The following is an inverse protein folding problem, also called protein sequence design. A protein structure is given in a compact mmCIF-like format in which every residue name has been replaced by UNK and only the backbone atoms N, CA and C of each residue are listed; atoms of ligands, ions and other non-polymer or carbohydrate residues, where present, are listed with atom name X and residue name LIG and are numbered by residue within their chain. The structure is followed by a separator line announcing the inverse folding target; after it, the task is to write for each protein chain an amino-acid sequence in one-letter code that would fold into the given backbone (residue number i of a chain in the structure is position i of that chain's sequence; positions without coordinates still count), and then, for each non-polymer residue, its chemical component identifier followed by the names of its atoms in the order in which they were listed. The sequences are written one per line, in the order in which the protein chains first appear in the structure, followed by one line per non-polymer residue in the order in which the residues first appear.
data_IF_600168134829
#
_entry.id   IF_600168134829
#
_cell.length_a   1.000
_cell.length_b   1.000
_cell.length_c   1.000
_cell.angle_alpha   90.00
_cell.angle_beta   90.00
_cell.angle_gamma   90.00
#
_symmetry.space_group_name_H-M   'P 1'
#
loop_
_entity.id
_entity.type
_entity.pdbx_description
1 polymer ?
#
# COMPACT_ATOMS: atom_id res chain seq x y z
N UNK A 1 3.24 -29.80 -9.92
CA UNK A 1 4.11 -28.78 -10.03
C UNK A 1 4.12 -27.20 -10.40
N UNK A 2 3.24 -27.31 -11.40
CA UNK A 2 3.60 -25.35 -11.80
C UNK A 2 1.84 -24.95 -11.07
N UNK A 3 0.84 -25.44 -10.24
CA UNK A 3 -0.10 -24.77 -9.46
C UNK A 3 0.89 -24.50 -7.84
N UNK A 4 1.81 -25.32 -7.38
CA UNK A 4 2.53 -25.04 -6.43
C UNK A 4 3.46 -23.71 -6.39
N UNK A 5 3.69 -23.50 -7.61
CA UNK A 5 4.74 -22.46 -7.76
C UNK A 5 4.13 -21.10 -8.10
N UNK A 6 2.72 -21.51 -8.50
CA UNK A 6 2.13 -19.85 -8.28
C UNK A 6 1.77 -19.73 -7.07
N UNK A 7 1.30 -20.70 -6.04
CA UNK A 7 0.83 -20.40 -4.71
C UNK A 7 2.22 -19.86 -4.04
N UNK A 8 3.56 -20.11 -4.13
CA UNK A 8 4.70 -19.54 -3.34
C UNK A 8 5.41 -18.15 -3.87
N UNK A 9 4.78 -18.03 -4.98
CA UNK A 9 4.95 -16.46 -5.41
C UNK A 9 4.01 -15.33 -4.94
N UNK A 10 2.70 -16.16 -4.72
CA UNK A 10 1.66 -15.56 -4.28
C UNK A 10 1.96 -15.28 -3.06
N UNK A 11 1.96 -16.17 -1.89
CA UNK A 11 2.58 -15.97 -0.47
C UNK A 11 4.19 -14.74 -0.14
N UNK A 12 4.56 -15.01 -0.81
CA UNK A 12 5.97 -14.03 -1.16
C UNK A 12 5.55 -13.05 -1.40
N UNK A 13 4.59 -12.61 -2.24
CA UNK A 13 4.26 -11.26 -2.53
C UNK A 13 3.50 -10.54 -1.17
N UNK A 14 2.75 -11.26 -0.71
CA UNK A 14 2.00 -10.83 0.52
C UNK A 14 2.84 -10.77 1.58
N UNK A 15 3.76 -11.81 1.73
CA UNK A 15 4.70 -11.62 2.68
C UNK A 15 5.89 -10.19 2.43
N UNK A 16 6.41 -9.57 1.31
CA UNK A 16 7.01 -8.60 1.10
C UNK A 16 6.02 -7.28 1.42
N UNK A 17 4.72 -7.04 0.79
CA UNK A 17 3.85 -6.32 1.15
C UNK A 17 3.36 -6.19 2.73
N UNK A 18 3.10 -6.99 3.66
CA UNK A 18 2.81 -6.97 4.56
C UNK A 18 4.27 -6.65 5.22
N UNK A 19 5.44 -7.13 5.29
CA UNK A 19 6.38 -7.20 6.09
C UNK A 19 6.96 -5.53 5.54
N UNK A 20 6.90 -5.06 3.96
CA UNK A 20 7.13 -3.75 4.27
C UNK A 20 6.71 -2.52 4.82
N UNK A 21 5.27 -2.84 5.06
CA UNK A 21 4.34 -1.82 5.57
C UNK A 21 4.76 -2.11 6.91
N UNK A 22 4.63 -3.13 7.43
CA UNK A 22 4.71 -3.23 9.07
C UNK A 22 5.94 -3.26 9.45
N UNK A 23 6.91 -3.27 8.68
CA UNK A 23 8.76 -3.22 9.21
C UNK A 23 8.23 -1.85 8.72
N UNK A 24 7.81 -0.61 8.08
CA UNK A 24 7.80 0.74 7.95
C UNK A 24 7.25 1.29 9.37
N UNK A 25 6.31 0.97 9.75
CA UNK A 25 5.49 0.95 10.91
C UNK A 25 6.12 0.85 12.10
N UNK A 26 6.89 -0.69 12.35
CA UNK A 26 7.67 -1.20 13.72
C UNK A 26 8.80 -0.52 13.83
N UNK A 27 9.26 -0.14 12.25
CA UNK A 27 10.79 0.87 12.16
C UNK A 27 10.66 2.28 12.67
N UNK A 28 9.14 3.04 12.28
CA UNK A 28 9.11 4.03 12.52
C UNK A 28 8.81 4.10 14.20
N UNK A 29 7.91 2.96 14.52
CA UNK A 29 8.00 3.17 16.40
C UNK A 29 9.16 3.10 17.24
N UNK A 30 10.11 2.50 16.51
CA UNK A 30 11.48 2.52 17.03
C UNK A 30 12.13 3.84 17.47
N UNK A 31 11.93 4.69 16.24
CA UNK A 31 12.49 5.76 16.03
C UNK A 31 12.01 7.36 16.22
N UNK A 32 10.33 7.17 16.70
CA UNK A 32 9.70 8.02 17.20
C UNK A 32 9.33 8.77 15.75
N UNK A 33 9.33 8.23 14.48
CA UNK A 33 8.72 9.21 13.70
C UNK A 33 7.05 9.39 13.39
N UNK A 34 6.75 10.55 13.63
CA UNK A 34 5.51 10.84 12.97
C UNK A 34 4.62 10.02 11.92
N UNK A 35 3.39 9.39 12.15
CA UNK A 35 2.66 8.99 11.31
C UNK A 35 1.76 9.89 10.51
N UNK A 36 2.33 10.13 9.41
CA UNK A 36 1.50 11.26 8.49
C UNK A 36 1.07 10.53 7.10
N UNK A 37 -0.29 10.31 7.28
CA UNK A 37 -1.03 10.37 6.04
C UNK A 37 -1.23 11.12 4.64
N UNK A 38 -1.03 11.07 3.35
CA UNK A 38 -1.33 11.86 2.22
C UNK A 38 -2.81 10.62 1.70
N UNK A 39 -2.90 10.08 2.37
CA UNK A 39 -4.35 9.60 1.44
C UNK A 39 -5.46 10.12 2.47
N UNK A 40 -6.74 10.38 2.27
CA UNK A 40 -7.91 10.42 3.02
C UNK A 40 -9.06 8.89 2.90
N UNK A 41 -9.95 9.21 3.69
CA UNK A 41 -10.61 7.66 4.16
C UNK A 41 -11.57 7.79 2.49
N UNK A 42 -11.94 8.99 1.56
CA UNK A 42 -12.42 8.23 0.37
C UNK A 42 -11.40 8.27 -0.64
N UNK A 43 -9.95 8.18 -0.29
CA UNK A 43 -9.42 7.44 -0.99
C UNK A 43 -8.79 8.67 -2.30
N UNK A 44 -8.71 10.13 -1.85
CA UNK A 44 -8.38 10.95 -2.67
C UNK A 44 -7.16 11.96 -1.48
N UNK A 45 -6.16 12.15 -2.28
CA UNK A 45 -5.17 12.65 -2.02
C UNK A 45 -5.38 14.22 -1.11
N UNK A 46 -4.64 14.04 0.05
CA UNK A 46 -4.95 15.24 0.88
C UNK A 46 -3.32 16.37 0.52
N UNK A 47 -3.60 17.41 1.57
CA UNK A 47 -2.50 18.10 1.42
C UNK A 47 -0.85 17.86 1.39
N UNK A 48 -1.15 16.49 2.03
CA UNK A 48 0.42 15.97 2.31
C UNK A 48 0.81 15.41 0.61
N UNK A 49 -0.24 15.59 0.05
CA UNK A 49 0.72 15.00 -1.38
C UNK A 49 1.21 16.28 -2.96
N UNK A 50 1.14 17.03 -2.26
CA UNK A 50 1.83 18.45 -2.71
C UNK A 50 0.81 18.22 -3.99
N UNK A 51 1.76 18.73 -5.12
CA UNK A 51 1.32 18.71 -6.61
C UNK A 51 0.06 17.86 -7.14
N UNK A 52 0.05 17.05 -6.45
CA UNK A 52 -1.24 15.20 -6.42
C UNK A 52 -2.40 15.61 -5.62
N UNK A 53 -2.30 16.53 -4.81
CA UNK A 53 -3.66 16.81 -4.09
C UNK A 53 -4.61 16.56 -4.32
N UNK A 54 -5.94 16.38 -4.62
CA UNK A 54 -7.11 16.29 -5.10
C UNK A 54 -7.31 15.41 -5.81
N UNK A 55 -6.31 14.31 -6.09
CA UNK A 55 -6.42 13.20 -6.86
C UNK A 55 -7.20 11.65 -6.42
N UNK A 56 -7.70 11.26 -6.98
CA UNK A 56 -8.17 10.03 -6.17
C UNK A 56 -6.59 9.12 -6.31
N UNK A 57 -5.99 7.95 -5.88
CA UNK A 57 -5.20 7.38 -5.90
C UNK A 57 -4.63 6.68 -6.93
N UNK A 58 -5.93 6.27 -8.09
CA UNK A 58 -5.16 5.67 -9.31
C UNK A 58 -5.13 6.76 -9.94
N UNK A 59 -5.81 7.55 -10.18
CA UNK A 59 -5.38 8.90 -10.96
C UNK A 59 -3.76 9.29 -10.71
N UNK A 60 -3.55 9.22 -9.74
CA UNK A 60 -2.65 9.96 -8.45
C UNK A 60 -1.54 9.22 -9.38
N UNK A 61 -1.54 8.00 -9.20
CA UNK A 61 -0.29 6.75 -9.66
C UNK A 61 0.16 7.00 -11.00
N UNK A 62 -1.10 7.33 -12.18
CA UNK A 62 -0.69 7.56 -13.67
C UNK A 62 0.17 8.71 -13.70
N UNK A 63 -0.31 9.90 -12.60
CA UNK A 63 0.37 10.85 -13.13
C UNK A 63 1.85 11.39 -12.28
N UNK A 64 1.93 10.10 -11.23
CA UNK A 64 3.25 10.23 -10.38
C UNK A 64 4.34 8.91 -11.70
N UNK A 65 3.93 8.24 -12.70
CA UNK A 65 4.88 7.86 -13.20
C UNK A 65 5.31 8.47 -14.31
N UNK A 66 4.15 9.17 -14.97
CA UNK A 66 4.61 10.04 -16.08
C UNK A 66 5.13 11.44 -15.62
N UNK A 67 5.50 12.03 -14.34
CA UNK A 67 6.41 12.91 -13.62
C UNK A 67 7.25 12.13 -13.88
N UNK A 68 7.60 10.71 -12.87
CA UNK A 68 9.08 10.31 -12.32
C UNK A 68 10.15 10.10 -14.17
N UNK A 69 8.68 9.97 -15.09
CA UNK A 69 9.58 9.65 -16.91
C UNK A 69 10.18 10.77 -17.22
N UNK A 70 9.21 11.90 -17.23
CA UNK A 70 9.68 13.58 -17.62
C UNK A 70 10.93 14.24 -17.28
N UNK A 71 10.87 13.53 -15.48
CA UNK A 71 12.14 14.04 -14.59
C UNK A 71 13.32 12.72 -14.75
N UNK A 72 13.28 12.17 -15.74
CA UNK A 72 14.18 10.73 -15.75
C UNK A 72 14.81 10.41 -14.26
N UNK A 73 14.10 10.26 -13.31
CA UNK A 73 13.73 9.51 -12.13
C UNK A 73 13.38 7.82 -12.30
N UNK A 74 12.67 7.40 -13.42
CA UNK A 74 12.16 6.25 -13.49
C UNK A 74 13.35 5.15 -13.89
N UNK A 75 14.13 4.46 -13.22
CA UNK A 75 14.46 3.71 -13.64
C UNK A 75 14.58 2.06 -14.53
N UNK A 76 13.31 1.73 -14.02
CA UNK A 76 12.84 0.78 -14.91
C UNK A 76 11.08 0.68 -14.52
N UNK A 77 10.22 0.08 -15.62
CA UNK A 77 9.00 -0.25 -15.39
C UNK A 77 8.71 -1.64 -16.00
N UNK A 78 8.08 -2.92 -14.99
CA UNK A 78 8.30 -3.69 -15.35
C UNK A 78 6.82 -4.34 -15.16
N UNK A 79 6.00 -4.88 -16.33
CA UNK A 79 4.41 -5.96 -15.79
C UNK A 79 4.55 -7.05 -14.59
N UNK A 80 4.26 -6.52 -13.19
CA UNK A 80 4.22 -7.69 -12.45
C UNK A 80 2.78 -8.16 -11.91
N UNK A 81 2.33 -9.19 -11.74
CA UNK A 81 1.06 -10.22 -11.40
C UNK A 81 1.39 -10.16 -9.75
N UNK A 82 0.53 -9.49 -9.44
CA UNK A 82 0.10 -8.98 -7.72
C UNK A 82 -1.32 -9.36 -7.66
N UNK A 83 -1.24 -10.32 -6.35
CA UNK A 83 -2.30 -10.62 -5.54
C UNK A 83 -2.95 -9.61 -4.56
N UNK A 84 -3.96 -8.89 -4.86
CA UNK A 84 -4.41 -7.79 -4.14
C UNK A 84 -5.98 -8.13 -3.69
N UNK A 85 -5.58 -8.21 -2.02
CA UNK A 85 -7.15 -8.35 -1.55
C UNK A 85 -8.65 -7.62 -1.81
N UNK A 86 -9.28 -7.59 -2.20
CA UNK A 86 -10.44 -7.37 -2.32
C UNK A 86 -11.61 -7.58 -1.58
N UNK A 87 -12.71 -6.36 -1.32
CA UNK A 87 -13.84 -6.62 -0.05
C UNK A 87 -14.64 -7.74 -0.66
N UNK A 88 -15.23 -8.42 0.38
CA UNK A 88 -16.01 -9.48 0.06
C UNK A 88 -17.07 -9.12 -0.50
N UNK A 89 -17.35 -7.85 0.11
CA UNK A 89 -18.96 -7.63 0.42
C UNK A 89 -18.66 -6.20 -1.39
N UNK A 90 -18.19 -5.72 -1.46
CA UNK A 90 -18.45 -4.93 -2.44
C UNK A 90 -17.53 -5.24 -3.93
N UNK A 91 -16.51 -5.79 -3.20
CA UNK A 91 -15.37 -6.68 -4.85
C UNK A 91 -14.31 -5.62 -4.89
N UNK A 92 -13.98 -4.74 -4.26
CA UNK A 92 -13.39 -3.09 -4.72
C UNK A 92 -12.10 -3.45 -3.93
N UNK A 93 -11.06 -3.18 -4.23
CA UNK A 93 -9.66 -3.15 -3.65
C UNK A 93 -9.55 -2.75 -2.48
N UNK A 94 -9.28 -3.64 -0.75
CA UNK A 94 -8.61 -2.98 -0.37
C UNK A 94 -7.47 -2.72 0.31
N UNK A 95 -7.26 -1.45 0.36
CA UNK A 95 -6.31 -0.45 0.99
C UNK A 95 -5.74 -0.30 2.63
N UNK A 96 -4.93 -0.49 3.12
CA UNK A 96 -4.45 -0.53 4.75
C UNK A 96 -4.09 0.87 4.63
N UNK A 97 -4.70 1.26 6.17
CA UNK A 97 -5.04 2.49 6.40
C UNK A 97 -4.55 2.79 7.67
N UNK A 98 -3.97 3.62 8.37
CA UNK A 98 -3.81 3.81 9.79
C UNK A 98 -5.00 4.60 10.22
N UNK A 99 -5.55 3.44 11.61
CA UNK A 99 -6.97 4.43 12.09
C UNK A 99 -7.12 3.86 13.46
N UNK A 100 -8.20 4.45 14.21
CA UNK A 100 -8.33 3.74 15.87
C UNK A 100 -9.12 2.82 15.34
N UNK A 101 -8.94 1.66 16.14
CA UNK A 101 -9.26 0.56 16.07
C UNK A 101 -9.36 -0.31 17.19
N UNK A 102 -10.18 -1.28 17.85
CA UNK A 102 -10.30 -1.77 19.44
C UNK A 102 -9.94 -3.18 18.57
N UNK A 103 -8.87 -3.28 19.53
CA UNK A 103 -8.22 -4.82 19.43
C UNK A 103 -8.59 -5.70 20.74
N UNK A 104 -8.71 -6.96 21.04
CA UNK A 104 -8.95 -7.84 22.08
C UNK A 104 -8.00 -8.71 22.08
N UNK A 105 -7.04 -8.93 22.81
CA UNK A 105 -6.02 -9.56 23.61
C UNK A 105 -6.34 -11.31 23.70
N UNK A 106 -6.41 -11.52 22.38
CA UNK A 106 -6.51 -13.31 22.08
C UNK A 106 -5.43 -14.00 23.04
N UNK A 107 -4.43 -13.64 23.32
CA UNK A 107 -3.40 -14.19 24.59
C UNK A 107 -3.87 -14.76 25.70
N UNK A 108 -4.77 -13.37 26.06
CA UNK A 108 -5.18 -13.76 27.12
C UNK A 108 -6.70 -14.46 27.69
N UNK A 109 -7.56 -14.73 26.72
CA UNK A 109 -8.75 -15.30 26.47
C UNK A 109 -9.14 -17.20 26.52
#
# INVERSE_FOLDING_TARGET
QIAMLTLNLVQEYWNVLLHTTLMTMKSTLNINLDFLSCIDSNGILNQNASKFQGLSVLQARNKIVKWLEKNKLLVKSIPLTSNVGFSERSGTVVEPMLSKQWFVDLPKL
#
